data_IF_006229861145
#
_entry.id   IF_006229861145
#
_cell.length_a   1.000
_cell.length_b   1.000
_cell.length_c   1.000
_cell.angle_alpha   90.00
_cell.angle_beta   90.00
_cell.angle_gamma   90.00
#
_symmetry.space_group_name_H-M   'P 1'
#
loop_
_entity.id
_entity.type
_entity.pdbx_description
1 polymer ?
#
# COMPACT_ATOMS: atom_id res chain seq x y z
N UNK A 1 56.21 -64.20 -10.44
CA UNK A 1 55.67 -63.36 -10.03
C UNK A 1 54.53 -62.05 -10.63
N UNK A 2 53.32 -62.63 -10.22
CA UNK A 2 51.62 -61.69 -10.69
C UNK A 2 51.40 -61.02 -9.65
N UNK A 3 51.37 -59.39 -10.35
CA UNK A 3 51.03 -58.40 -9.22
C UNK A 3 49.39 -58.06 -9.84
N UNK A 4 48.59 -58.31 -9.38
CA UNK A 4 47.21 -58.27 -9.73
C UNK A 4 47.18 -56.34 -9.05
N UNK A 5 46.73 -55.68 -9.97
CA UNK A 5 46.35 -54.18 -9.91
C UNK A 5 45.36 -53.74 -9.45
N UNK A 6 44.74 -53.95 -7.88
CA UNK A 6 43.43 -53.19 -7.73
C UNK A 6 43.18 -51.76 -8.26
N UNK A 7 42.54 -51.73 -9.75
CA UNK A 7 42.17 -50.08 -10.27
C UNK A 7 40.52 -49.89 -8.57
N UNK A 8 40.94 -49.05 -7.67
CA UNK A 8 40.02 -47.91 -7.08
C UNK A 8 39.40 -47.08 -7.83
N UNK A 9 38.17 -47.04 -8.37
CA UNK A 9 37.12 -46.29 -8.50
C UNK A 9 36.66 -45.08 -7.48
N UNK A 10 37.41 -43.92 -7.54
CA UNK A 10 36.59 -42.92 -6.72
C UNK A 10 35.86 -41.88 -7.23
N UNK A 11 34.78 -42.29 -7.13
CA UNK A 11 33.74 -41.47 -6.61
C UNK A 11 33.17 -40.14 -6.32
N UNK A 12 33.50 -39.06 -6.80
CA UNK A 12 33.60 -38.58 -6.61
C UNK A 12 32.02 -37.41 -6.51
N UNK A 13 31.66 -37.15 -5.25
CA UNK A 13 30.65 -36.79 -5.15
C UNK A 13 29.92 -35.49 -5.90
N UNK A 14 28.84 -35.85 -6.83
CA UNK A 14 28.47 -34.58 -7.67
C UNK A 14 27.77 -34.08 -6.36
N UNK A 15 28.22 -32.97 -6.66
CA UNK A 15 27.38 -31.29 -5.80
C UNK A 15 25.91 -30.79 -6.42
N UNK A 16 25.51 -31.44 -5.82
CA UNK A 16 23.49 -31.01 -6.34
C UNK A 16 23.51 -29.84 -6.46
N UNK A 17 23.82 -28.64 -7.59
CA UNK A 17 23.61 -27.58 -8.45
C UNK A 17 22.67 -26.75 -7.81
N UNK A 18 21.48 -26.71 -6.68
CA UNK A 18 20.37 -26.14 -6.10
C UNK A 18 19.86 -25.13 -7.34
N UNK A 19 19.04 -25.17 -8.03
CA UNK A 19 18.51 -23.75 -8.78
C UNK A 19 18.57 -22.83 -8.10
N UNK A 20 18.47 -21.55 -8.31
CA UNK A 20 18.54 -20.45 -7.49
C UNK A 20 16.65 -20.55 -7.85
N UNK A 21 16.03 -20.04 -6.66
CA UNK A 21 14.85 -19.43 -6.60
C UNK A 21 14.87 -18.19 -7.38
N UNK A 22 13.53 -18.97 -7.91
CA UNK A 22 12.62 -18.15 -8.83
C UNK A 22 12.61 -16.74 -8.27
N UNK A 23 12.41 -15.76 -9.08
CA UNK A 23 12.43 -14.52 -8.92
C UNK A 23 11.42 -14.01 -8.45
N UNK A 24 11.21 -13.24 -6.89
CA UNK A 24 9.82 -12.77 -6.30
C UNK A 24 8.94 -12.25 -7.77
N UNK A 25 8.95 -12.09 -8.53
CA UNK A 25 8.34 -11.25 -9.81
C UNK A 25 7.90 -12.44 -10.86
N UNK A 26 8.30 -13.69 -10.66
CA UNK A 26 7.66 -14.36 -11.07
C UNK A 26 6.14 -15.04 -11.41
N UNK A 27 5.16 -14.88 -12.34
CA UNK A 27 4.10 -14.86 -12.27
C UNK A 27 3.34 -13.30 -12.55
N UNK A 28 4.06 -12.50 -12.09
CA UNK A 28 3.76 -10.67 -12.17
C UNK A 28 4.33 -10.43 -13.58
N UNK A 29 4.82 -10.93 -14.72
CA UNK A 29 4.75 -10.39 -16.11
C UNK A 29 3.41 -10.74 -16.74
N UNK A 30 2.58 -11.28 -15.94
CA UNK A 30 0.95 -11.97 -16.75
C UNK A 30 -0.23 -10.44 -16.18
N UNK A 31 0.29 -9.73 -15.41
CA UNK A 31 -0.82 -8.43 -14.84
C UNK A 31 -0.89 -7.76 -15.93
N UNK A 32 -2.32 -7.04 -16.39
CA UNK A 32 -2.20 -6.18 -16.72
C UNK A 32 -1.68 -4.48 -17.01
N UNK A 33 -1.14 -4.28 -15.96
CA UNK A 33 0.24 -3.49 -15.48
C UNK A 33 1.17 -4.03 -14.44
N UNK A 34 2.26 -3.84 -15.15
CA UNK A 34 3.41 -4.78 -14.40
C UNK A 34 3.40 -4.19 -12.87
N UNK A 35 3.53 -2.98 -12.83
CA UNK A 35 3.77 -2.23 -11.74
C UNK A 35 2.65 -2.83 -10.28
N UNK A 36 1.60 -2.87 -10.89
CA UNK A 36 0.87 -3.13 -9.95
C UNK A 36 -0.33 -4.22 -10.16
N UNK A 37 -0.39 -4.72 -8.86
CA UNK A 37 -1.33 -5.64 -8.45
C UNK A 37 -2.98 -4.97 -9.22
N UNK A 38 -3.93 -6.29 -8.80
CA UNK A 38 -5.30 -6.36 -8.71
C UNK A 38 -5.89 -5.83 -7.64
N UNK A 39 -5.36 -5.79 -6.68
CA UNK A 39 -6.00 -5.05 -5.06
C UNK A 39 -5.26 -3.41 -5.37
N UNK A 40 -4.17 -2.74 -6.02
CA UNK A 40 -4.05 -1.92 -6.30
C UNK A 40 -4.83 -1.02 -6.85
N UNK A 41 -5.15 -1.26 -8.19
CA UNK A 41 -5.99 -1.07 -9.48
C UNK A 41 -7.10 -1.01 -8.54
N UNK A 42 -7.87 -1.80 -8.09
CA UNK A 42 -8.96 -1.84 -7.42
C UNK A 42 -9.00 -0.92 -6.48
N UNK A 43 -8.45 -0.68 -5.40
CA UNK A 43 -7.73 0.18 -4.33
C UNK A 43 -7.32 1.82 -4.69
N UNK A 44 -6.77 1.85 -5.88
CA UNK A 44 -6.56 3.35 -6.29
C UNK A 44 -7.95 3.62 -6.77
N UNK A 45 -9.05 2.75 -7.86
CA UNK A 45 -10.39 3.18 -8.44
C UNK A 45 -11.10 3.49 -7.54
N UNK A 46 -11.33 2.71 -6.11
CA UNK A 46 -12.09 2.91 -5.22
C UNK A 46 -11.66 4.25 -4.13
N UNK A 47 -10.47 4.77 -4.27
CA UNK A 47 -10.03 5.89 -4.00
C UNK A 47 -9.53 5.17 -2.32
N UNK A 48 -9.81 4.15 -1.98
CA UNK A 48 -8.98 2.94 -1.29
C UNK A 48 -7.55 3.94 -0.12
N UNK A 49 -7.69 3.99 1.03
CA UNK A 49 -6.94 4.38 2.24
C UNK A 49 -5.59 3.99 1.85
N UNK A 50 -5.46 2.78 1.34
CA UNK A 50 -3.99 2.36 1.20
C UNK A 50 -2.69 2.56 1.96
N UNK A 51 -3.37 3.02 3.15
CA UNK A 51 -1.85 3.38 3.92
C UNK A 51 -1.48 4.61 4.06
N UNK A 52 -1.97 5.29 3.15
CA UNK A 52 -1.59 6.92 2.94
C UNK A 52 -1.48 7.88 3.92
N UNK A 53 -2.65 7.69 4.91
CA UNK A 53 -2.60 8.50 6.24
C UNK A 53 -2.23 7.63 7.20
N UNK A 54 -1.46 6.98 7.25
CA UNK A 54 -1.26 6.35 8.18
C UNK A 54 0.02 7.23 9.34
N UNK A 55 0.77 8.16 8.58
CA UNK A 55 1.19 9.17 10.06
C UNK A 55 0.32 9.84 11.01
N UNK A 56 -0.60 10.43 9.58
CA UNK A 56 -1.86 11.29 10.75
C UNK A 56 -2.35 10.24 11.76
N UNK A 57 -3.21 8.94 11.22
CA UNK A 57 -3.88 7.60 11.83
C UNK A 57 -3.20 7.34 13.37
N UNK A 58 -2.11 7.39 13.15
CA UNK A 58 -0.99 6.52 14.29
C UNK A 58 -0.21 7.30 15.16
N UNK A 59 -0.55 8.37 14.96
CA UNK A 59 -0.27 9.81 15.99
C UNK A 59 -1.38 10.68 15.94
N UNK A 60 -2.71 9.99 16.29
CA UNK A 60 -3.88 10.28 17.25
C UNK A 60 -4.87 11.29 16.34
N UNK A 61 -4.43 11.91 14.66
CA UNK A 61 -5.67 12.29 13.98
C UNK A 61 -6.55 11.89 13.40
N UNK A 62 -8.20 11.23 13.28
CA UNK A 62 -8.89 10.35 13.07
C UNK A 62 -9.01 10.40 11.75
N UNK A 63 -9.36 9.36 11.23
CA UNK A 63 -9.75 9.34 9.62
C UNK A 63 -11.13 9.43 9.54
N UNK A 64 -11.98 10.06 8.43
CA UNK A 64 -13.68 9.96 8.32
C UNK A 64 -14.17 9.12 8.59
N UNK A 65 -13.50 8.09 7.66
CA UNK A 65 -14.33 7.14 7.35
C UNK A 65 -14.75 6.26 8.74
N UNK A 66 -13.82 5.55 9.73
CA UNK A 66 -14.03 5.62 10.59
C UNK A 66 -14.39 6.02 11.75
N UNK A 67 -14.10 7.52 11.69
CA UNK A 67 -15.23 8.29 12.76
C UNK A 67 -16.98 8.16 12.45
N UNK A 68 -16.92 8.25 11.35
CA UNK A 68 -18.60 7.84 10.78
C UNK A 68 -18.95 6.29 11.34
N UNK A 69 -17.95 5.28 11.06
CA UNK A 69 -18.34 3.70 11.61
C UNK A 69 -18.61 3.81 13.49
N UNK A 70 -17.76 4.70 13.76
CA UNK A 70 -17.98 4.83 14.97
C UNK A 70 -18.96 5.90 15.78
N UNK A 71 -19.59 6.71 14.96
CA UNK A 71 -20.40 7.43 15.07
C UNK A 71 -21.66 7.20 16.36
N UNK A 72 -22.07 6.41 16.70
CA UNK A 72 -22.54 6.77 17.75
C UNK A 72 -21.76 5.89 18.85
N UNK A 73 -20.54 5.40 19.13
CA UNK A 73 -20.10 5.17 20.47
C UNK A 73 -18.76 6.33 20.65
N UNK A 74 -19.19 7.13 19.65
CA UNK A 74 -18.05 9.01 19.73
C UNK A 74 -19.05 9.79 20.16
N UNK A 75 -20.63 8.85 20.36
CA UNK A 75 -21.74 9.82 20.29
C UNK A 75 -21.48 11.11 19.68
N UNK A 76 -21.61 11.21 18.43
CA UNK A 76 -21.47 12.59 17.50
C UNK A 76 -22.60 13.48 17.38
N UNK A 77 -22.51 14.60 17.65
CA UNK A 77 -23.48 15.30 17.42
C UNK A 77 -23.95 15.27 15.85
N UNK A 78 -25.31 15.79 15.36
CA UNK A 78 -25.93 15.92 13.83
C UNK A 78 -24.97 16.80 13.22
N UNK A 79 -24.41 17.75 13.96
CA UNK A 79 -23.41 18.57 12.88
C UNK A 79 -22.15 18.11 13.07
N UNK A 80 -21.60 17.63 13.63
CA UNK A 80 -20.51 16.73 13.65
C UNK A 80 -20.63 15.56 12.65
N UNK A 81 -21.61 14.87 12.80
CA UNK A 81 -21.56 13.81 11.66
C UNK A 81 -21.98 14.40 10.43
N UNK A 82 -22.78 15.58 10.27
CA UNK A 82 -22.61 16.13 8.83
C UNK A 82 -21.21 16.88 8.86
N UNK A 83 -20.58 17.27 9.27
CA UNK A 83 -19.55 17.47 8.73
C UNK A 83 -18.59 16.88 8.35
N UNK A 84 -18.15 15.60 9.43
CA UNK A 84 -17.59 14.22 9.22
C UNK A 84 -17.98 13.44 7.75
N UNK A 85 -19.36 13.83 7.20
CA UNK A 85 -19.61 13.26 6.21
C UNK A 85 -18.92 14.02 5.13
N UNK A 86 -19.50 15.20 5.39
CA UNK A 86 -18.84 16.37 4.19
C UNK A 86 -17.24 16.47 4.07
N UNK A 87 -16.61 15.53 5.32
CA UNK A 87 -14.94 15.76 4.63
C UNK A 87 -14.63 14.50 3.95
N UNK A 88 -15.23 13.62 4.17
CA UNK A 88 -15.30 11.96 4.14
C UNK A 88 -15.46 11.90 2.06
N UNK A 89 -16.90 12.97 2.27
CA UNK A 89 -17.46 12.84 0.22
C UNK A 89 -16.00 13.40 -0.42
N UNK A 90 -15.42 14.47 -0.27
CA UNK A 90 -14.76 15.08 -0.73
C UNK A 90 -13.48 14.55 -0.60
N UNK A 91 -13.07 14.01 0.51
CA UNK A 91 -11.79 12.81 0.58
C UNK A 91 -11.86 11.93 -0.59
N UNK A 92 -13.25 11.18 -0.57
CA UNK A 92 -13.52 10.41 -1.81
C UNK A 92 -13.70 10.62 -3.06
N UNK A 93 -14.36 11.58 -3.39
CA UNK A 93 -14.37 11.89 -4.24
C UNK A 93 -12.81 11.99 -5.24
N UNK A 94 -12.13 12.93 -4.68
CA UNK A 94 -10.79 13.20 -5.01
C UNK A 94 -9.51 12.22 -5.02
N UNK A 95 -9.87 11.07 -3.98
CA UNK A 95 -9.01 10.17 -4.35
C UNK A 95 -9.64 9.05 -5.41
N UNK A 96 -10.48 9.01 -5.73
CA UNK A 96 -11.29 7.76 -6.92
C UNK A 96 -10.48 9.07 -8.10
N UNK A 97 -10.76 10.37 -8.23
CA UNK A 97 -10.90 10.87 -9.55
C UNK A 97 -9.14 10.54 -9.70
N UNK A 98 -7.57 10.85 -8.22
CA UNK A 98 -6.28 10.94 -8.61
C UNK A 98 -6.00 9.38 -9.35
N UNK A 99 -6.56 8.73 -8.17
CA UNK A 99 -6.13 6.92 -7.94
C UNK A 99 -6.47 6.81 -9.40
N UNK A 100 -7.56 6.86 -10.43
CA UNK A 100 -7.71 6.84 -12.34
C UNK A 100 -6.92 6.92 -12.46
N UNK A 101 -6.38 8.68 -12.20
CA UNK A 101 -4.92 9.26 -13.72
C UNK A 101 -3.96 8.10 -13.10
N UNK A 102 -3.67 7.59 -11.99
CA UNK A 102 -2.45 6.79 -11.88
C UNK A 102 -2.69 5.63 -12.36
N UNK A 103 -3.89 5.22 -12.44
CA UNK A 103 -3.87 3.65 -12.98
C UNK A 103 -3.10 3.78 -14.50
N UNK A 104 -4.17 4.74 -14.80
CA UNK A 104 -3.83 5.49 -16.51
C UNK A 104 -2.67 5.50 -16.78
N UNK A 105 -1.84 6.11 -16.21
CA UNK A 105 -0.75 6.69 -16.47
C UNK A 105 0.30 5.32 -15.78
N UNK A 106 0.42 4.78 -15.11
CA UNK A 106 1.12 3.20 -14.63
C UNK A 106 0.94 2.72 -15.87
N UNK A 107 -0.44 2.76 -16.85
CA UNK A 107 -0.70 1.86 -17.99
C UNK A 107 -0.16 2.06 -19.43
N UNK A 108 0.57 3.45 -19.23
CA UNK A 108 0.91 4.26 -20.42
C UNK A 108 2.32 3.99 -20.42
N UNK A 109 3.18 3.90 -18.75
CA UNK A 109 4.25 3.74 -18.61
C UNK A 109 4.49 2.14 -18.81
N UNK A 110 3.87 1.23 -18.43
CA UNK A 110 3.55 -0.32 -19.11
C UNK A 110 4.12 -0.45 -20.28
N UNK A 111 3.13 0.50 -21.03
CA UNK A 111 3.18 0.16 -22.96
C UNK A 111 3.94 0.62 -23.90
N UNK A 112 4.66 1.94 -23.01
CA UNK A 112 5.94 2.53 -23.65
C UNK A 112 7.17 1.15 -23.74
N UNK A 113 7.40 0.69 -22.41
CA UNK A 113 8.30 -0.71 -22.48
C UNK A 113 7.66 -1.96 -22.76
N UNK A 114 6.70 -2.37 -23.04
CA UNK A 114 6.14 -3.59 -24.30
C UNK A 114 6.05 -3.29 -25.53
N UNK A 115 5.86 -2.15 -25.75
CA UNK A 115 5.72 -1.64 -27.56
C UNK A 115 7.38 -1.41 -27.45
N UNK A 116 8.42 -1.36 -26.72
CA UNK A 116 9.68 -0.82 -27.38
C UNK A 116 10.06 0.65 -27.64
N UNK A 117 8.98 1.74 -27.31
CA UNK A 117 8.95 2.80 -27.73
C UNK A 117 9.60 4.12 -26.87
N UNK A 118 9.95 3.16 -25.29
CA UNK A 118 10.51 3.90 -24.10
C UNK A 118 11.71 4.67 -24.38
N UNK A 119 11.52 5.94 -24.32
CA UNK A 119 12.86 6.43 -24.35
C UNK A 119 13.06 7.29 -23.05
N UNK A 120 14.38 8.30 -22.44
CA UNK A 120 14.51 8.68 -21.35
C UNK A 120 13.57 9.78 -21.24
N UNK A 121 12.85 10.63 -22.04
CA UNK A 121 12.16 11.89 -22.32
C UNK A 121 10.85 11.49 -21.62
N UNK A 122 10.56 10.44 -22.24
CA UNK A 122 9.03 9.56 -21.95
C UNK A 122 9.17 9.09 -20.89
N UNK A 123 9.84 8.65 -20.29
CA UNK A 123 9.74 7.48 -19.21
C UNK A 123 9.83 8.72 -17.77
N UNK A 124 11.12 9.93 -18.16
CA UNK A 124 11.03 10.94 -17.08
C UNK A 124 9.84 11.50 -17.05
N UNK A 125 8.87 12.00 -18.15
CA UNK A 125 7.97 12.86 -18.13
C UNK A 125 6.93 11.60 -17.23
N UNK A 126 6.81 10.75 -17.36
CA UNK A 126 5.51 9.90 -17.09
C UNK A 126 5.66 9.38 -15.41
N UNK A 127 7.10 9.36 -14.82
CA UNK A 127 7.33 9.14 -13.71
C UNK A 127 6.95 10.62 -12.73
N UNK A 128 7.35 11.28 -13.35
CA UNK A 128 6.91 12.69 -12.49
C UNK A 128 5.48 12.73 -12.14
N UNK A 129 5.27 12.94 -13.38
CA UNK A 129 3.89 12.61 -13.19
C UNK A 129 2.62 11.62 -12.41
N UNK A 130 3.18 10.92 -12.46
CA UNK A 130 2.80 9.23 -11.78
C UNK A 130 3.13 10.05 -9.91
N UNK A 131 4.03 10.30 -9.99
CA UNK A 131 4.73 11.12 -8.63
C UNK A 131 4.33 12.41 -8.35
N UNK A 132 3.68 12.86 -9.01
CA UNK A 132 3.04 14.15 -8.48
C UNK A 132 1.43 13.90 -8.50
N UNK A 133 0.90 12.79 -8.59
CA UNK A 133 -0.74 12.33 -8.83
C UNK A 133 -0.20 11.43 -7.53
N UNK A 134 0.32 10.58 -7.11
CA UNK A 134 0.62 9.56 -5.79
C UNK A 134 0.57 10.52 -4.62
N UNK A 135 1.36 11.82 -5.17
CA UNK A 135 2.12 12.91 -4.03
C UNK A 135 0.15 13.50 -3.29
N UNK A 136 -0.46 14.32 -4.50
CA UNK A 136 -1.63 14.39 -4.32
C UNK A 136 -2.37 13.65 -3.49
N UNK A 137 -2.81 12.24 -3.74
CA UNK A 137 -3.52 11.50 -3.48
C UNK A 137 -3.49 11.14 -1.61
N UNK A 138 -1.65 11.07 -1.50
CA UNK A 138 -1.24 10.94 0.19
C UNK A 138 -2.09 12.19 0.65
N UNK A 139 -1.43 13.17 0.00
CA UNK A 139 -2.42 14.61 0.80
C UNK A 139 -3.22 14.78 0.59
N UNK A 140 -4.37 14.47 0.16
CA UNK A 140 -5.94 14.25 0.25
C UNK A 140 -6.35 13.29 1.73
N UNK A 141 -5.73 12.29 1.32
CA UNK A 141 -5.78 11.01 2.57
C UNK A 141 -5.29 11.83 4.12
N UNK A 142 -4.19 12.66 4.31
CA UNK A 142 -3.78 12.90 5.08
C UNK A 142 -4.31 14.43 5.64
N UNK A 143 -4.98 15.70 4.53
CA UNK A 143 -5.65 16.77 4.58
C UNK A 143 -7.12 15.91 5.76
N UNK A 144 -7.61 15.30 4.81
CA UNK A 144 -8.97 14.47 5.65
C UNK A 144 -8.81 14.41 7.27
N UNK A 145 -7.58 13.56 7.15
CA UNK A 145 -7.15 13.14 8.74
C UNK A 145 -7.05 14.87 9.57
N UNK A 146 -6.53 16.01 9.05
CA UNK A 146 -6.38 17.20 9.18
C UNK A 146 -7.45 17.90 9.83
N UNK A 147 -8.52 17.93 9.03
CA UNK A 147 -9.97 18.61 8.83
C UNK A 147 -10.77 17.39 9.93
N UNK A 148 -10.69 16.27 10.12
CA UNK A 148 -11.49 15.42 10.94
C UNK A 148 -11.01 15.66 12.48
N UNK A 149 -9.60 16.34 13.04
CA UNK A 149 -9.33 16.56 14.17
C UNK A 149 -9.70 17.83 14.50
N UNK A 150 -10.03 18.68 13.65
CA UNK A 150 -10.91 20.27 14.27
C UNK A 150 -12.28 19.52 14.52
N UNK A 151 -13.09 18.49 13.90
CA UNK A 151 -14.23 18.29 14.35
C UNK A 151 -14.64 17.73 15.83
N UNK A 152 -13.67 17.04 16.03
CA UNK A 152 -13.72 16.27 17.41
C UNK A 152 -13.70 17.23 18.52
N UNK A 153 -14.26 16.58 19.49
CA UNK A 153 -13.42 17.34 21.46
C UNK A 153 -11.95 16.26 21.51
N UNK A 154 -11.28 16.47 22.19
CA UNK A 154 -10.60 15.73 22.84
C UNK A 154 -10.62 14.90 23.57
N UNK A 155 -12.12 14.52 23.93
CA UNK A 155 -12.09 13.48 24.65
C UNK A 155 -12.78 12.41 23.70
N UNK A 156 -13.86 12.85 22.54
CA UNK A 156 -13.65 11.82 21.17
C UNK A 156 -12.96 11.17 20.71
N UNK A 157 -11.42 12.14 20.42
CA UNK A 157 -10.61 12.07 19.30
C UNK A 157 -9.74 10.33 20.82
N UNK A 158 -9.72 10.84 22.23
CA UNK A 158 -9.24 9.87 23.04
C UNK A 158 -10.29 8.17 23.27
N UNK A 159 -11.63 8.25 22.99
CA UNK A 159 -12.42 7.56 22.57
C UNK A 159 -12.09 6.93 21.07
N UNK A 160 -11.84 7.54 20.29
CA UNK A 160 -11.41 7.15 18.69
C UNK A 160 -10.33 6.28 19.52
N UNK A 161 -9.40 6.63 19.81
CA UNK A 161 -7.91 5.85 19.89
C UNK A 161 -8.10 4.33 20.60
N UNK A 162 -9.07 4.96 21.93
CA UNK A 162 -9.27 3.58 22.70
C UNK A 162 -10.30 2.29 21.54
N UNK A 163 -11.38 3.04 20.94
CA UNK A 163 -12.49 1.84 20.18
C UNK A 163 -11.57 1.35 18.80
N UNK A 164 -10.29 2.10 18.30
CA UNK A 164 -9.58 1.49 17.29
C UNK A 164 -8.61 0.66 17.99
N UNK A 165 -8.23 0.79 19.01
CA UNK A 165 -7.36 -0.50 19.69
C UNK A 165 -5.93 0.11 20.14
N UNK A 166 -5.61 1.18 19.81
CA UNK A 166 -4.15 1.93 19.35
C UNK A 166 -3.73 2.67 20.87
N UNK A 167 -4.53 2.37 22.04
CA UNK A 167 -4.05 2.11 23.81
C UNK A 167 -3.84 1.51 23.92
N UNK A 168 -4.75 0.12 23.74
CA UNK A 168 -4.33 -0.70 24.33
C UNK A 168 -3.55 -1.89 23.57
N UNK A 169 -1.71 -1.73 23.96
CA UNK A 169 -1.06 -1.83 23.47
C UNK A 169 -1.03 -3.54 23.75
N UNK A 170 -1.47 -4.45 23.57
CA UNK A 170 -0.61 -5.83 23.61
C UNK A 170 0.66 -5.79 23.36
N UNK A 171 1.66 -6.22 24.20
CA UNK A 171 3.02 -6.39 24.16
C UNK A 171 2.91 -7.91 22.99
N UNK A 172 3.03 -7.75 22.00
CA UNK A 172 3.04 -9.15 20.78
C UNK A 172 4.64 -9.40 21.12
N UNK A 173 4.87 -10.54 21.86
CA UNK A 173 6.31 -11.56 22.38
C UNK A 173 6.64 -11.38 20.49
N UNK A 174 8.04 -10.96 20.11
CA UNK A 174 8.57 -11.08 19.12
C UNK A 174 9.34 -12.23 19.29
N UNK A 175 8.56 -13.68 18.39
CA UNK A 175 9.43 -14.56 18.16
C UNK A 175 10.35 -14.77 17.18
N UNK A 176 11.54 -14.34 17.44
CA UNK A 176 12.57 -14.22 16.41
C UNK A 176 12.35 -16.07 16.07
N UNK A 177 12.78 -16.32 14.88
CA UNK A 177 12.87 -17.68 14.27
C UNK A 177 14.10 -16.96 13.49
N UNK A 178 15.02 -17.66 13.95
CA UNK A 178 16.39 -17.76 13.10
C UNK A 178 16.22 -18.66 12.50
#
# INVERSE_FOLDING_TARGET
MRFLGFLALVSLPAMAVTPPAPSPYAGQQQRAIKALSASDIEGYRKGSGMGYAKAAELNRYPGPSHVLELSSPLALTPAQRQQTQGIYDRMQQNAVQIGRQIVDREASLDALFAGRTADNGKVERLTREIALLQARLRFVHLRAHLEMAKVLTPAQIDAYQRLRGYRDGHTGSHQHQH
#
